data_IF_077475640740
#
_entry.id   IF_077475640740
#
_cell.length_a   1.000
_cell.length_b   1.000
_cell.length_c   1.000
_cell.angle_alpha   90.00
_cell.angle_beta   90.00
_cell.angle_gamma   90.00
#
_symmetry.space_group_name_H-M   'P 1'
#
loop_
_entity.id
_entity.type
_entity.pdbx_description
1 polymer ?
#
# COMPACT_ATOMS: atom_id res chain seq x y z
N UNK A 1 19.97 -75.15 -41.45
CA UNK A 1 19.50 -75.34 -42.66
C UNK A 1 18.90 -74.62 -43.67
N UNK A 2 20.06 -74.22 -45.06
CA UNK A 2 19.83 -73.69 -46.33
C UNK A 2 18.84 -72.40 -46.07
N UNK A 3 19.73 -71.11 -46.53
CA UNK A 3 19.96 -71.15 -47.81
C UNK A 3 18.72 -70.70 -48.71
N UNK A 4 18.56 -69.41 -49.58
CA UNK A 4 18.26 -68.85 -50.72
C UNK A 4 17.28 -68.14 -50.48
N UNK A 5 17.68 -66.96 -50.75
CA UNK A 5 18.23 -66.25 -52.29
C UNK A 5 17.54 -65.50 -53.04
N UNK A 6 17.54 -64.21 -53.60
CA UNK A 6 17.00 -63.68 -54.70
C UNK A 6 15.64 -63.47 -55.34
N UNK A 7 15.15 -62.17 -55.68
CA UNK A 7 14.86 -61.73 -56.85
C UNK A 7 15.25 -59.82 -56.75
N UNK A 8 15.80 -58.99 -57.66
CA UNK A 8 15.97 -57.62 -57.38
C UNK A 8 14.47 -57.17 -58.18
N UNK A 9 14.28 -55.66 -58.01
CA UNK A 9 13.80 -55.18 -59.12
C UNK A 9 14.12 -53.70 -58.20
N UNK A 10 14.97 -52.73 -59.23
CA UNK A 10 15.03 -51.70 -58.78
C UNK A 10 14.25 -51.01 -59.72
N UNK A 11 13.53 -49.60 -58.98
CA UNK A 11 12.83 -48.45 -59.61
C UNK A 11 13.12 -47.15 -58.64
N UNK A 12 14.30 -46.41 -59.29
CA UNK A 12 14.22 -44.89 -59.47
C UNK A 12 13.29 -44.36 -58.42
N UNK A 13 13.68 -43.29 -57.53
CA UNK A 13 13.61 -42.24 -56.78
C UNK A 13 12.93 -41.09 -57.12
N UNK A 14 11.79 -40.73 -56.08
CA UNK A 14 11.14 -39.30 -56.09
C UNK A 14 11.14 -38.94 -54.95
N UNK A 15 12.01 -38.18 -54.20
CA UNK A 15 12.27 -37.15 -53.28
C UNK A 15 11.11 -36.94 -52.26
N UNK A 16 10.40 -37.01 -51.46
CA UNK A 16 9.79 -36.77 -50.92
C UNK A 16 10.20 -35.45 -49.82
N UNK A 17 10.16 -34.16 -49.90
CA UNK A 17 10.39 -33.23 -49.24
C UNK A 17 10.42 -33.47 -47.76
N UNK A 18 11.46 -33.17 -46.76
CA UNK A 18 11.68 -33.59 -45.44
C UNK A 18 10.94 -31.92 -44.83
N UNK A 19 9.66 -32.26 -44.39
CA UNK A 19 8.88 -31.05 -43.72
C UNK A 19 9.80 -30.80 -42.31
N UNK A 20 10.10 -29.77 -42.66
CA UNK A 20 10.90 -29.15 -41.38
C UNK A 20 9.56 -28.91 -40.21
N UNK A 21 9.50 -29.49 -39.37
CA UNK A 21 8.51 -29.28 -38.17
C UNK A 21 9.09 -28.10 -37.77
N UNK A 22 7.92 -26.94 -37.46
CA UNK A 22 7.98 -25.96 -37.14
C UNK A 22 7.53 -26.36 -35.77
N UNK A 23 8.65 -26.08 -35.17
CA UNK A 23 8.21 -26.27 -33.30
C UNK A 23 7.25 -24.59 -33.15
N UNK A 24 6.03 -25.32 -33.29
CA UNK A 24 5.12 -24.27 -32.97
C UNK A 24 4.99 -24.17 -31.02
N UNK A 25 5.91 -23.03 -30.95
CA UNK A 25 6.12 -22.28 -29.80
C UNK A 25 4.94 -22.37 -28.90
N UNK A 26 4.90 -23.57 -28.06
CA UNK A 26 3.37 -23.46 -27.33
C UNK A 26 3.53 -21.86 -26.80
N UNK A 27 2.27 -20.84 -26.62
CA UNK A 27 2.17 -20.00 -25.98
C UNK A 27 2.23 -20.03 -24.53
N UNK A 28 2.85 -19.68 -23.70
CA UNK A 28 3.71 -19.85 -22.53
C UNK A 28 2.60 -19.50 -21.85
N UNK A 29 1.66 -20.59 -20.81
CA UNK A 29 0.54 -19.98 -20.05
C UNK A 29 1.13 -19.23 -19.03
N UNK A 30 1.84 -18.13 -18.85
CA UNK A 30 2.09 -17.10 -18.10
C UNK A 30 0.71 -16.48 -17.65
N UNK A 31 -0.27 -17.18 -16.92
CA UNK A 31 -1.45 -16.49 -16.25
C UNK A 31 -0.53 -14.65 -15.83
N UNK A 32 -0.16 -13.70 -16.65
CA UNK A 32 0.01 -12.57 -15.88
C UNK A 32 -1.36 -12.00 -15.11
N UNK A 33 -1.04 -11.67 -13.73
CA UNK A 33 -1.69 -11.53 -12.65
C UNK A 33 -2.93 -9.91 -13.23
N UNK A 34 -3.76 -10.41 -13.24
CA UNK A 34 -4.90 -8.99 -14.25
C UNK A 34 -5.16 -8.39 -12.74
N UNK A 35 -4.78 -6.94 -13.06
CA UNK A 35 -4.71 -5.92 -12.30
C UNK A 35 -6.51 -5.99 -12.26
N UNK A 36 -6.64 -5.77 -10.76
CA UNK A 36 -8.47 -5.89 -10.41
C UNK A 36 -8.30 -4.37 -10.05
N UNK A 37 -9.52 -3.79 -10.85
CA UNK A 37 -10.19 -2.86 -10.21
C UNK A 37 -11.30 -2.22 -9.00
N UNK A 38 -11.75 -1.52 -8.24
CA UNK A 38 -12.53 -1.61 -7.13
C UNK A 38 -13.11 0.15 -6.93
N UNK A 39 -14.33 -0.01 -7.21
CA UNK A 39 -14.60 1.16 -6.96
C UNK A 39 -15.47 1.52 -6.33
N UNK A 40 -16.42 0.21 -5.70
CA UNK A 40 -17.67 0.51 -5.01
C UNK A 40 -17.16 0.95 -3.46
N UNK A 41 -17.63 1.33 -2.59
CA UNK A 41 -17.31 2.35 -1.49
C UNK A 41 -16.81 1.51 -0.35
N UNK A 42 -16.99 0.34 -0.17
CA UNK A 42 -16.23 -0.42 0.62
C UNK A 42 -15.94 -1.61 -0.34
N UNK A 43 -15.02 -2.04 -1.35
CA UNK A 43 -14.54 -2.91 -2.11
C UNK A 43 -12.99 -2.92 -1.74
N UNK A 44 -12.45 -4.11 -1.60
CA UNK A 44 -11.28 -4.43 -1.22
C UNK A 44 -10.88 -5.72 -1.71
N UNK A 45 -9.58 -6.06 -1.59
CA UNK A 45 -8.73 -7.09 -2.04
C UNK A 45 -7.50 -8.10 -1.87
N UNK A 46 -7.62 -9.08 -0.85
CA UNK A 46 -6.32 -9.42 -0.34
C UNK A 46 -5.78 -9.93 -1.37
N UNK A 47 -4.26 -9.88 -1.64
CA UNK A 47 -3.55 -10.01 -2.29
C UNK A 47 -2.01 -10.13 -1.38
N UNK A 48 -1.50 -11.58 -1.58
CA UNK A 48 -0.35 -11.72 -0.58
C UNK A 48 -0.37 -11.41 0.85
N UNK A 49 0.29 -10.88 1.49
CA UNK A 49 0.28 -10.32 3.04
C UNK A 49 -0.76 -9.12 3.21
N UNK A 50 -1.16 -8.85 1.70
CA UNK A 50 -1.81 -7.65 2.43
C UNK A 50 -3.32 -7.39 2.31
N UNK A 51 -4.32 -6.40 2.06
CA UNK A 51 -5.39 -5.97 2.02
C UNK A 51 -5.98 -5.12 1.36
N UNK A 52 -6.20 -4.73 0.49
CA UNK A 52 -6.35 -3.26 -0.43
C UNK A 52 -7.66 -2.71 -0.44
N UNK A 53 -7.99 -1.68 0.41
CA UNK A 53 -9.28 -1.03 0.47
C UNK A 53 -9.36 -0.29 -0.17
N UNK A 54 -10.34 0.62 -0.65
CA UNK A 54 -10.87 1.76 -1.60
C UNK A 54 -11.39 2.43 -0.39
N UNK A 55 -12.11 1.90 1.03
CA UNK A 55 -12.39 2.82 2.04
C UNK A 55 -12.84 4.66 1.57
N UNK A 56 -13.86 4.44 0.92
CA UNK A 56 -14.50 5.89 0.58
C UNK A 56 -15.53 6.11 1.79
N UNK A 57 -14.33 6.02 3.07
CA UNK A 57 -15.75 6.24 4.31
C UNK A 57 -16.04 7.83 4.35
N UNK A 58 -15.64 8.81 3.90
CA UNK A 58 -15.93 10.21 4.31
C UNK A 58 -16.29 10.85 2.75
N UNK A 59 -16.92 9.90 1.83
CA UNK A 59 -17.72 10.38 0.73
C UNK A 59 -18.39 11.18 0.51
N UNK A 60 -19.45 11.35 1.71
CA UNK A 60 -20.42 12.26 1.80
C UNK A 60 -20.50 13.38 2.09
N UNK A 61 -18.85 13.54 2.62
CA UNK A 61 -18.92 15.06 2.99
C UNK A 61 -18.24 16.06 1.64
N UNK A 62 -18.33 15.26 0.20
CA UNK A 62 -17.78 15.72 -1.04
C UNK A 62 -19.18 15.99 -1.89
N UNK A 63 -19.22 16.85 -2.59
CA UNK A 63 -20.00 17.67 -2.85
C UNK A 63 -20.49 16.87 -4.70
N UNK A 64 -19.13 16.45 -5.08
CA UNK A 64 -19.36 15.49 -6.38
C UNK A 64 -17.64 14.95 -6.35
N UNK A 65 -17.48 13.60 -7.32
CA UNK A 65 -16.52 12.60 -7.18
C UNK A 65 -16.72 11.37 -7.09
N UNK A 66 -15.57 11.20 -7.55
CA UNK A 66 -15.40 9.57 -7.67
C UNK A 66 -14.36 9.12 -7.52
N UNK A 67 -13.60 7.56 -7.45
CA UNK A 67 -12.53 7.20 -6.84
C UNK A 67 -12.40 5.87 -7.58
N UNK A 68 -11.33 5.31 -7.90
CA UNK A 68 -11.35 4.12 -8.01
C UNK A 68 -9.88 3.50 -8.15
N UNK A 69 -9.58 2.55 -7.18
CA UNK A 69 -8.36 1.69 -6.56
C UNK A 69 -8.15 0.61 -7.69
N UNK A 70 -6.86 0.28 -7.98
CA UNK A 70 -6.40 -0.87 -9.09
C UNK A 70 -5.33 -1.69 -8.34
N UNK A 71 -5.44 -2.62 -7.69
CA UNK A 71 -4.75 -3.69 -7.83
C UNK A 71 -3.99 -4.07 -8.85
N UNK A 72 -2.78 -4.14 -9.08
CA UNK A 72 -1.80 -4.82 -9.88
C UNK A 72 -1.53 -6.22 -9.52
N UNK A 73 -1.32 -6.43 -7.97
CA UNK A 73 -0.70 -7.54 -7.78
C UNK A 73 0.76 -7.27 -6.79
N UNK A 74 1.69 -8.95 -7.13
CA UNK A 74 2.98 -8.54 -6.62
C UNK A 74 4.07 -8.46 -7.74
N UNK A 75 4.87 -8.09 -7.61
CA UNK A 75 6.13 -7.73 -8.36
C UNK A 75 7.26 -8.31 -7.19
N UNK A 76 7.33 -9.37 -7.19
CA UNK A 76 7.93 -10.35 -6.12
C UNK A 76 7.67 -10.48 -4.59
N UNK A 77 8.22 -9.62 -4.12
CA UNK A 77 7.13 -9.52 -2.82
C UNK A 77 6.35 -8.28 -2.11
N UNK A 78 6.91 -7.23 -3.35
CA UNK A 78 6.16 -5.56 -3.32
C UNK A 78 5.09 -5.73 -3.67
N UNK A 79 4.17 -5.21 -2.90
CA UNK A 79 2.96 -4.23 -3.56
C UNK A 79 2.83 -3.46 -4.31
N UNK A 80 2.43 -3.81 -5.59
CA UNK A 80 1.91 -2.72 -6.46
C UNK A 80 -0.12 -2.26 -6.80
N UNK A 81 -0.12 -0.93 -6.67
CA UNK A 81 -1.48 -0.54 -6.61
C UNK A 81 -1.40 0.85 -6.80
N UNK A 82 -2.60 1.26 -7.42
CA UNK A 82 -2.54 2.76 -7.74
C UNK A 82 -4.14 3.39 -7.37
N UNK A 83 -4.32 4.36 -7.16
CA UNK A 83 -5.55 4.98 -6.96
C UNK A 83 -5.91 6.27 -7.50
N UNK A 84 -6.76 5.76 -8.35
CA UNK A 84 -7.42 7.08 -8.96
C UNK A 84 -8.90 7.69 -8.84
N UNK A 85 -8.41 9.35 -8.42
CA UNK A 85 -10.11 9.62 -7.70
C UNK A 85 -9.96 11.24 -8.40
N UNK A 86 -11.34 12.02 -8.36
CA UNK A 86 -11.75 13.49 -8.47
C UNK A 86 -12.49 13.87 -7.59
N UNK A 87 -12.15 14.51 -5.97
CA UNK A 87 -13.46 15.35 -5.12
C UNK A 87 -13.65 17.29 -5.49
N UNK A 88 -14.49 16.86 -4.75
CA UNK A 88 -14.90 18.32 -4.79
C UNK A 88 -15.81 18.60 -3.54
N UNK A 89 -16.04 19.57 -2.94
CA UNK A 89 -16.72 20.15 -1.80
C UNK A 89 -15.80 19.50 -0.50
N UNK A 90 -16.74 19.85 0.59
CA UNK A 90 -16.24 19.85 1.87
C UNK A 90 -14.14 19.82 1.70
N UNK A 91 -13.51 20.64 1.47
CA UNK A 91 -12.48 20.75 1.74
C UNK A 91 -11.52 20.45 2.91
N UNK A 92 -11.89 20.25 4.09
CA UNK A 92 -11.03 20.59 5.22
C UNK A 92 -11.93 18.99 5.81
N UNK A 93 -12.46 18.19 5.17
CA UNK A 93 -12.82 16.81 5.46
C UNK A 93 -12.44 16.18 4.44
N UNK A 94 -12.05 14.71 5.09
CA UNK A 94 -10.96 13.64 4.16
C UNK A 94 -12.50 12.69 3.35
N UNK A 95 -12.06 12.25 2.50
CA UNK A 95 -12.82 11.88 1.55
C UNK A 95 -12.84 10.29 1.48
N UNK A 96 -11.82 9.82 1.77
CA UNK A 96 -11.34 8.76 1.44
C UNK A 96 -9.59 7.97 2.14
N UNK A 97 -9.64 6.64 2.47
CA UNK A 97 -8.70 6.35 2.79
C UNK A 97 -7.84 5.37 2.25
N UNK A 98 -7.88 5.22 0.62
CA UNK A 98 -7.08 4.18 0.37
C UNK A 98 -5.96 3.66 0.10
N UNK A 99 -6.01 2.34 1.06
CA UNK A 99 -4.73 1.93 1.41
C UNK A 99 -5.03 0.42 1.64
N UNK A 100 -3.18 -0.04 1.64
CA UNK A 100 -3.30 -1.39 2.15
C UNK A 100 -2.78 -1.92 3.46
N UNK A 101 -3.32 -2.59 4.00
CA UNK A 101 -3.58 -2.96 5.17
C UNK A 101 -2.33 -4.47 5.13
N UNK A 102 -1.46 -4.34 6.32
CA UNK A 102 -0.36 -5.27 6.40
C UNK A 102 -0.96 -6.23 7.09
N UNK A 103 -0.79 -7.98 6.85
CA UNK A 103 -1.67 -8.99 7.67
C UNK A 103 -0.62 -9.76 8.32
N UNK A 104 -0.83 -9.25 10.09
CA UNK A 104 0.16 -9.56 10.94
C UNK A 104 -1.43 -9.95 12.06
N UNK A 105 -0.33 -10.90 13.50
CA UNK A 105 -1.22 -11.06 14.12
C UNK A 105 -0.76 -10.11 15.37
N UNK A 106 -1.66 -9.43 15.90
CA UNK A 106 -1.64 -8.53 16.97
C UNK A 106 -0.57 -8.65 18.06
N UNK A 107 -0.03 -7.53 18.44
CA UNK A 107 1.28 -8.18 19.53
C UNK A 107 1.76 -6.35 19.87
N UNK A 108 2.07 -6.41 21.22
CA UNK A 108 2.26 -5.39 22.17
C UNK A 108 3.89 -4.50 21.59
N UNK A 109 3.77 -3.35 21.97
CA UNK A 109 4.38 -2.47 21.44
C UNK A 109 5.66 -3.03 21.73
N UNK A 110 5.90 -3.50 23.03
CA UNK A 110 6.76 -3.77 23.82
C UNK A 110 8.00 -5.44 23.23
N UNK A 111 6.57 -6.09 22.67
CA UNK A 111 7.10 -7.32 22.31
C UNK A 111 7.69 -7.40 20.44
N UNK A 112 7.17 -5.90 20.30
CA UNK A 112 7.63 -5.77 18.43
C UNK A 112 9.05 -5.49 18.84
N UNK A 113 9.85 -6.44 17.30
CA UNK A 113 11.23 -5.62 17.76
C UNK A 113 11.63 -4.86 16.76
N UNK A 114 10.42 -5.28 15.10
CA UNK A 114 10.88 -4.22 14.33
C UNK A 114 9.88 -4.52 13.44
N UNK A 115 9.77 -3.25 12.47
CA UNK A 115 8.49 -2.81 11.62
C UNK A 115 9.41 -2.72 10.59
N UNK A 116 9.85 -3.40 9.40
CA UNK A 116 10.61 -2.68 8.51
C UNK A 116 9.58 -2.66 7.75
N UNK A 117 9.70 -1.47 7.15
CA UNK A 117 8.50 -1.26 5.83
C UNK A 117 9.49 -0.27 4.22
N UNK A 118 9.15 -0.82 3.45
CA UNK A 118 9.87 0.39 2.09
C UNK A 118 8.64 0.54 1.24
N UNK A 119 8.33 1.87 0.38
CA UNK A 119 7.28 2.71 -0.12
C UNK A 119 7.56 3.03 -1.01
N UNK A 120 7.85 2.93 -2.10
CA UNK A 120 8.16 3.89 -3.55
C UNK A 120 6.63 3.92 -3.75
N UNK A 121 6.80 5.73 -3.96
CA UNK A 121 5.31 5.86 -4.52
C UNK A 121 5.32 7.25 -5.66
N UNK A 122 4.43 7.57 -6.43
CA UNK A 122 4.29 9.06 -7.17
C UNK A 122 2.91 9.57 -6.86
N UNK A 123 2.69 10.93 -7.17
CA UNK A 123 1.52 11.54 -7.28
C UNK A 123 1.56 12.46 -8.41
N UNK A 124 0.40 11.86 -9.20
CA UNK A 124 -0.30 13.24 -10.41
C UNK A 124 -1.87 14.01 -10.12
N UNK A 125 -1.85 15.07 -10.98
CA UNK A 125 -3.21 15.64 -10.89
C UNK A 125 -3.26 17.33 -10.55
N UNK A 126 -4.51 17.67 -10.63
CA UNK A 126 -4.44 19.26 -10.39
C UNK A 126 -5.23 19.53 -9.44
N UNK A 127 -4.53 20.38 -8.18
CA UNK A 127 -5.06 21.33 -7.12
C UNK A 127 -5.79 20.05 -6.31
N UNK A 128 -4.46 19.08 -6.04
CA UNK A 128 -4.32 17.99 -5.11
C UNK A 128 -3.96 17.90 -3.68
N UNK A 129 -4.97 17.94 -3.37
CA UNK A 129 -5.05 18.33 -1.03
C UNK A 129 -5.50 16.70 -0.86
N UNK A 130 -3.85 16.28 -0.80
CA UNK A 130 -4.31 15.00 -0.38
C UNK A 130 -3.17 14.80 0.95
N UNK A 131 -3.01 13.53 1.49
CA UNK A 131 -1.35 12.85 2.58
C UNK A 131 -1.11 11.68 1.85
N UNK A 132 0.10 11.24 2.10
CA UNK A 132 0.42 9.78 1.85
C UNK A 132 0.98 9.72 2.91
N UNK A 133 0.33 8.09 4.01
CA UNK A 133 1.14 8.34 5.33
C UNK A 133 0.46 6.85 5.91
N UNK A 134 1.25 6.00 6.44
CA UNK A 134 1.10 5.36 7.16
C UNK A 134 0.11 5.51 8.34
N UNK A 135 -0.66 4.27 8.50
CA UNK A 135 -1.83 4.74 9.48
C UNK A 135 -1.38 3.42 10.62
N UNK A 136 -1.32 3.51 11.95
CA UNK A 136 -1.15 2.64 13.23
C UNK A 136 -2.03 2.53 13.64
N UNK A 137 -3.21 2.05 14.03
CA UNK A 137 -3.80 1.60 15.64
C UNK A 137 -3.46 0.47 16.49
N UNK A 138 -3.47 1.34 17.75
CA UNK A 138 -2.95 0.81 19.11
C UNK A 138 -4.32 1.02 20.12
N UNK A 139 -4.81 -0.63 20.37
CA UNK A 139 -5.40 -0.80 21.85
C UNK A 139 -4.76 -1.29 23.31
N UNK A 140 -5.76 -1.48 24.40
CA UNK A 140 -5.07 -2.16 25.48
C UNK A 140 -5.40 -3.62 25.50
N UNK A 141 -6.21 -4.11 24.01
CA UNK A 141 -6.44 -5.22 24.12
C UNK A 141 -5.94 -5.65 22.24
N UNK A 142 -5.70 -6.86 22.12
CA UNK A 142 -5.27 -7.27 20.43
C UNK A 142 -6.92 -6.96 19.78
N UNK A 143 -8.18 -7.19 20.32
CA UNK A 143 -9.32 -6.75 19.66
C UNK A 143 -10.31 -6.16 20.33
N UNK A 144 -9.58 -4.96 21.01
CA UNK A 144 -10.53 -3.78 21.64
C UNK A 144 -10.89 -2.66 20.95
N UNK A 145 -11.54 -2.02 20.88
CA UNK A 145 -11.19 -0.03 20.38
C UNK A 145 -9.95 -0.06 20.14
N UNK A 146 -9.83 1.07 19.32
CA UNK A 146 -8.77 1.90 19.06
C UNK A 146 -8.46 2.83 19.99
N UNK A 147 -7.79 3.05 20.89
CA UNK A 147 -7.09 3.66 21.85
C UNK A 147 -6.33 4.66 21.19
N UNK A 148 -5.14 4.29 20.59
CA UNK A 148 -4.13 5.80 19.93
C UNK A 148 -4.30 5.46 17.92
N UNK A 149 -4.16 6.46 17.33
CA UNK A 149 -3.65 6.40 16.05
C UNK A 149 -2.34 7.34 15.95
N UNK A 150 -1.41 6.22 15.19
CA UNK A 150 0.06 6.89 14.67
C UNK A 150 0.25 6.85 13.64
N UNK A 151 -0.47 8.17 12.95
CA UNK A 151 0.22 8.43 11.50
C UNK A 151 1.65 8.74 11.18
N UNK A 152 1.94 8.16 9.93
CA UNK A 152 3.38 8.75 9.59
C UNK A 152 3.26 9.00 8.03
N UNK A 153 2.87 10.40 8.18
CA UNK A 153 3.14 11.02 6.87
C UNK A 153 4.11 11.60 5.88
N UNK A 154 4.13 10.26 4.97
CA UNK A 154 5.23 10.70 4.09
C UNK A 154 5.82 12.31 3.11
N UNK A 155 3.98 12.34 3.31
CA UNK A 155 3.63 13.59 2.44
C UNK A 155 2.74 14.53 2.64
N UNK A 156 2.63 15.74 2.43
CA UNK A 156 1.47 16.22 2.94
C UNK A 156 1.02 17.39 1.56
N UNK A 157 0.01 17.35 0.48
CA UNK A 157 0.13 17.97 -0.78
C UNK A 157 -1.10 18.77 -0.68
N UNK A 158 -0.94 20.25 -0.92
CA UNK A 158 -1.71 20.83 -1.31
C UNK A 158 -2.15 21.76 0.06
N UNK A 159 -1.62 21.70 1.11
CA UNK A 159 -2.04 22.35 2.15
C UNK A 159 -2.94 21.23 3.34
N UNK A 160 -2.73 19.92 2.77
CA UNK A 160 -3.18 18.61 3.89
C UNK A 160 -2.91 18.63 5.00
N UNK A 161 -3.58 19.22 6.54
CA UNK A 161 -2.80 19.16 7.42
C UNK A 161 -3.37 17.87 8.61
N UNK A 162 -2.46 17.74 9.44
CA UNK A 162 -3.06 16.62 10.49
C UNK A 162 -3.73 16.90 11.41
N UNK A 163 -4.62 16.04 12.09
CA UNK A 163 -5.49 16.15 13.61
C UNK A 163 -4.35 16.50 14.58
N UNK A 164 -4.59 18.17 15.15
CA UNK A 164 -3.92 18.73 16.16
C UNK A 164 -4.82 19.62 17.01
N UNK A 165 -4.73 19.73 18.23
CA UNK A 165 -5.01 19.96 19.04
C UNK A 165 -4.70 21.71 19.05
N UNK A 166 -3.65 22.20 18.50
CA UNK A 166 -3.08 23.50 18.54
C UNK A 166 -2.65 23.96 17.29
N UNK A 167 -3.42 23.36 16.82
CA UNK A 167 -2.22 23.86 14.98
C UNK A 167 -0.80 23.42 14.80
N UNK A 168 -0.25 23.48 15.62
CA UNK A 168 0.94 23.55 15.75
C UNK A 168 1.70 22.25 16.31
N UNK A 169 3.07 22.05 15.65
CA UNK A 169 3.94 20.82 16.11
C UNK A 169 4.04 20.64 17.56
N UNK A 170 3.99 19.52 18.27
CA UNK A 170 4.67 19.69 19.74
C UNK A 170 5.79 19.39 20.10
N UNK A 171 6.50 18.69 19.16
CA UNK A 171 7.78 18.33 18.64
C UNK A 171 8.29 18.35 17.06
N UNK A 172 9.57 18.25 17.02
CA UNK A 172 10.16 17.89 15.84
C UNK A 172 11.96 17.19 16.21
N UNK A 173 10.97 15.60 15.93
CA UNK A 173 12.19 14.75 15.84
C UNK A 173 12.75 14.22 14.63
N UNK A 174 13.93 13.95 14.93
CA UNK A 174 14.52 12.73 13.32
C UNK A 174 14.35 11.40 14.00
N UNK A 175 13.81 10.62 12.98
CA UNK A 175 13.74 9.25 13.44
C UNK A 175 14.43 8.48 11.97
N UNK A 176 14.75 7.77 11.76
CA UNK A 176 15.09 7.26 10.69
C UNK A 176 16.30 8.10 9.44
N UNK A 177 16.69 9.29 10.08
CA UNK A 177 17.58 10.48 9.18
C UNK A 177 16.80 11.49 8.35
N UNK A 178 15.12 11.26 8.89
CA UNK A 178 14.68 12.28 8.17
C UNK A 178 13.68 13.05 9.91
N UNK A 179 13.78 14.45 9.23
CA UNK A 179 13.13 15.61 9.96
C UNK A 179 11.64 15.54 9.96
N UNK A 180 10.64 15.16 11.25
CA UNK A 180 9.67 14.92 11.08
C UNK A 180 9.22 16.39 12.12
N UNK A 181 7.94 16.95 11.78
CA UNK A 181 6.93 17.40 12.83
C UNK A 181 5.90 16.35 13.36
N UNK A 182 5.80 16.39 14.68
CA UNK A 182 5.05 16.03 15.42
C UNK A 182 4.07 16.63 16.34
N UNK A 183 2.61 15.93 15.23
CA UNK A 183 1.29 16.77 15.80
C UNK A 183 0.53 15.63 16.64
N UNK A 184 -0.30 16.74 17.55
CA UNK A 184 -0.63 15.62 18.70
C UNK A 184 -2.62 16.56 18.97
N UNK A 185 -3.13 15.39 18.76
CA UNK A 185 -5.09 16.12 18.96
C UNK A 185 -5.81 15.02 19.44
N UNK A 186 -7.05 14.68 19.02
CA UNK A 186 -8.12 14.21 19.81
C UNK A 186 -9.06 14.04 18.20
N UNK A 187 -9.16 12.64 18.33
CA UNK A 187 -10.33 12.01 17.17
C UNK A 187 -11.31 10.89 17.69
N UNK A 188 -12.64 11.41 18.37
CA UNK A 188 -13.34 10.74 19.34
C UNK A 188 -12.74 10.65 20.52
N UNK A 189 -12.45 8.98 20.52
CA UNK A 189 -12.14 8.72 21.79
C UNK A 189 -10.21 8.10 21.93
N UNK A 190 -9.84 8.76 20.26
CA UNK A 190 -8.43 8.24 20.27
C UNK A 190 -7.60 9.21 20.64
N UNK A 191 -6.61 8.95 21.25
CA UNK A 191 -4.91 10.12 20.60
C UNK A 191 -4.60 9.89 19.61
N UNK A 192 -4.42 10.91 18.63
CA UNK A 192 -3.66 10.82 17.35
C UNK A 192 -2.74 11.24 17.27
N UNK A 193 -1.44 10.89 17.27
CA UNK A 193 0.08 11.39 16.81
C UNK A 193 0.51 10.92 14.94
N UNK A 194 0.43 12.47 14.76
CA UNK A 194 0.94 12.56 13.04
C UNK A 194 2.19 12.80 13.13
N UNK A 195 3.63 12.27 12.59
CA UNK A 195 4.43 12.31 12.53
C UNK A 195 4.12 13.11 10.88
N UNK A 196 4.72 14.10 10.32
CA UNK A 196 4.61 14.90 8.97
C UNK A 196 6.44 15.49 9.09
N UNK A 197 6.26 14.42 7.56
CA UNK A 197 8.03 14.65 6.95
C UNK A 197 7.92 15.88 6.48
N UNK A 198 9.66 16.86 6.81
CA UNK A 198 9.61 18.35 6.56
C UNK A 198 10.20 18.38 5.10
N UNK A 199 9.85 16.92 4.68
CA UNK A 199 9.71 17.03 2.97
C UNK A 199 9.69 15.81 2.49
N UNK A 200 8.93 15.31 1.17
CA UNK A 200 8.52 14.62 0.30
C UNK A 200 9.07 13.64 0.64
N UNK A 201 8.70 12.18 1.06
CA UNK A 201 9.36 10.85 1.09
C UNK A 201 8.79 9.42 0.12
N UNK A 202 9.27 10.12 -1.34
CA UNK A 202 8.53 9.64 -2.45
C UNK A 202 9.18 7.87 -2.21
N UNK A 203 10.26 7.73 -2.21
CA UNK A 203 11.25 6.56 -1.97
C UNK A 203 11.33 6.05 0.05
N UNK A 204 10.51 5.63 0.45
CA UNK A 204 10.75 5.69 2.10
C UNK A 204 11.32 4.29 2.25
N UNK A 205 12.35 4.27 3.16
CA UNK A 205 12.93 2.88 3.78
C UNK A 205 12.87 2.54 5.27
N UNK A 206 12.54 2.05 5.55
CA UNK A 206 12.67 2.37 7.94
C UNK A 206 12.19 0.76 8.12
N UNK A 207 12.17 1.67 9.41
CA UNK A 207 11.74 0.78 10.19
C UNK A 207 10.59 1.36 11.58
N UNK A 208 9.05 1.37 11.15
CA UNK A 208 7.97 2.40 11.98
C UNK A 208 7.99 1.68 13.28
N UNK A 209 8.46 0.65 13.78
CA UNK A 209 8.95 0.61 15.37
C UNK A 209 9.70 1.60 15.59
N UNK A 210 10.31 2.54 15.18
CA UNK A 210 11.12 3.45 15.91
C UNK A 210 10.10 4.85 16.38
N UNK A 211 9.52 4.83 15.78
CA UNK A 211 8.08 6.38 15.58
C UNK A 211 7.32 5.68 17.08
N UNK A 212 7.08 4.28 17.15
CA UNK A 212 6.19 3.86 18.42
C UNK A 212 6.92 3.95 19.37
N UNK A 213 8.93 3.27 19.67
CA UNK A 213 9.52 4.02 20.29
C UNK A 213 9.81 5.52 20.56
N UNK A 214 9.44 5.97 19.93
CA UNK A 214 10.05 7.59 20.17
C UNK A 214 8.21 8.00 20.89
N UNK A 215 7.02 7.66 20.99
CA UNK A 215 5.87 8.03 21.37
C UNK A 215 6.20 7.04 22.81
N UNK A 216 6.68 6.00 23.12
CA UNK A 216 7.08 5.51 24.21
C UNK A 216 7.67 6.70 25.13
N UNK A 217 9.05 7.12 25.00
CA UNK A 217 9.97 7.43 25.58
C UNK A 217 9.35 9.04 25.86
N UNK A 218 9.20 9.70 24.73
CA UNK A 218 8.65 10.89 24.47
C UNK A 218 6.93 11.51 25.05
N UNK A 219 5.97 10.65 24.39
CA UNK A 219 4.54 10.98 24.73
C UNK A 219 3.68 10.46 25.44
N UNK A 220 4.48 9.54 26.31
CA UNK A 220 3.75 8.35 26.95
C UNK A 220 2.77 7.43 26.56
N UNK A 221 2.92 6.78 25.48
CA UNK A 221 2.57 5.73 24.85
C UNK A 221 2.98 4.79 25.84
N UNK A 222 1.89 3.29 25.93
CA UNK A 222 2.24 2.60 26.79
C UNK A 222 2.27 1.44 25.98
N UNK A 223 3.64 1.06 26.57
CA UNK A 223 4.58 -0.50 25.50
C UNK A 223 3.36 -1.48 25.36
N UNK A 224 2.33 -1.69 26.73
CA UNK A 224 1.29 -2.65 26.82
C UNK A 224 0.60 -2.46 25.72
N UNK A 225 0.10 -1.41 24.51
CA UNK A 225 -0.54 -1.44 23.55
C UNK A 225 -0.77 -2.66 22.73
N UNK A 226 -1.39 -3.06 22.39
CA UNK A 226 -1.32 -3.65 21.14
C UNK A 226 -1.34 -3.35 19.96
N UNK A 227 -0.40 -3.26 18.94
CA UNK A 227 -0.83 -3.06 17.95
C UNK A 227 -1.48 -3.75 17.10
N UNK A 228 -2.30 -3.05 16.18
CA UNK A 228 -3.94 -4.26 16.12
C UNK A 228 -3.71 -3.70 14.27
N UNK A 229 -2.99 -2.88 13.60
CA UNK A 229 -3.69 -2.70 12.53
C UNK A 229 -2.00 -2.13 11.79
N UNK A 230 -1.93 -1.96 10.27
CA UNK A 230 -0.62 -0.77 9.95
C UNK A 230 -1.23 -1.09 8.29
N UNK A 231 -2.07 0.81 8.20
CA UNK A 231 -2.07 0.69 6.84
C UNK A 231 -1.06 1.85 5.74
N UNK A 232 -0.76 1.42 5.25
CA UNK A 232 -0.36 2.81 4.23
C UNK A 232 -1.18 3.21 2.81
N UNK A 233 -1.25 4.23 2.69
CA UNK A 233 -2.40 4.90 1.34
C UNK A 233 -2.89 6.39 1.79
N UNK A 234 -3.54 6.98 1.26
CA UNK A 234 -3.94 7.99 0.71
C UNK A 234 -5.35 8.83 1.59
N UNK A 235 -5.19 9.94 2.09
CA UNK A 235 -6.30 10.53 2.32
C UNK A 235 -6.40 11.65 1.90
N UNK A 236 -7.54 11.48 0.67
CA UNK A 236 -8.13 12.46 0.02
C UNK A 236 -8.89 13.57 0.35
N UNK A 237 -8.46 14.70 0.00
CA UNK A 237 -9.14 15.72 0.46
C UNK A 237 -10.60 16.72 -0.85
N UNK A 238 -9.64 17.03 -2.07
CA UNK A 238 -10.03 17.89 -2.97
C UNK A 238 -9.02 17.53 -4.12
N UNK A 239 -9.35 17.88 -5.28
CA UNK A 239 -8.45 17.93 -6.31
C UNK A 239 -9.29 16.87 -7.20
N UNK A 240 -8.43 16.92 -8.97
CA UNK A 240 -9.05 16.25 -10.11
C UNK A 240 -8.16 15.71 -10.94
N UNK A 241 -8.01 14.89 -11.50
CA UNK A 241 -7.64 13.47 -12.32
C UNK A 241 -6.60 13.24 -11.94
N UNK A 242 -7.01 13.19 -10.14
CA UNK A 242 -5.57 12.55 -9.05
C UNK A 242 -5.25 11.28 -9.53
N UNK A 243 -4.09 10.74 -9.50
CA UNK A 243 -3.46 9.56 -9.34
C UNK A 243 -2.23 9.50 -8.86
N UNK A 244 -2.49 8.73 -7.23
CA UNK A 244 -1.29 8.32 -6.43
C UNK A 244 -0.78 6.68 -6.82
N UNK A 245 0.19 6.65 -7.35
CA UNK A 245 0.67 5.33 -7.71
C UNK A 245 1.64 4.60 -6.60
N UNK A 246 1.58 3.41 -6.12
CA UNK A 246 2.88 2.71 -5.65
C UNK A 246 2.92 1.67 -6.43
N UNK A 247 4.90 2.01 -7.15
CA UNK A 247 5.35 0.92 -7.87
C UNK A 247 6.04 -0.05 -6.55
N UNK A 248 5.82 -0.15 -4.96
CA UNK A 248 6.70 -1.19 -4.67
C UNK A 248 6.22 -0.52 -3.24
N UNK A 249 5.22 -1.38 -2.43
CA UNK A 249 5.47 -1.47 -0.63
C UNK A 249 5.64 -2.36 -0.61
N UNK A 250 6.38 -2.72 0.98
CA UNK A 250 6.66 -3.95 1.99
C UNK A 250 6.47 -3.41 3.16
N UNK A 251 6.02 -4.15 4.19
CA UNK A 251 5.67 -4.07 5.34
C UNK A 251 5.12 -5.11 5.82
N UNK A 252 6.51 -5.60 7.31
CA UNK A 252 6.25 -6.71 8.31
C UNK A 252 6.07 -6.59 9.79
N UNK A 253 6.30 -7.58 10.42
CA UNK A 253 6.15 -7.11 12.33
C UNK A 253 6.80 -8.65 12.57
N UNK A 254 7.89 -7.98 13.28
CA UNK A 254 8.95 -9.06 13.72
C UNK A 254 8.93 -9.28 15.33
#
# INVERSE_FOLDING_TARGET
>A
MKFIVLAHLAAIAAGLPATSGRAVSEPSKVLEERATTLCGQWDSLQTGAYTVYQDLWGMSSASSGSQCTTVTGLSGSDLVWSTSWTWAGGPSSVKSYANAVTKFTARTVASISRIPTTWRWSYGGSSVVANVAYDIFTSSTASGSAQYEVMIWLDALGGAGPISATGSPVASPNIGGVSWRLYKGQNGAMTVFSFVAQGAQSNFSGDLKQFLSYLVSSQGLPTSQYVQSIGAGTETFTGSNAKFSTSAYSCSVS
#
